data_IF_212512465138
#
_entry.id   IF_212512465138
#
_cell.length_a   1.000
_cell.length_b   1.000
_cell.length_c   1.000
_cell.angle_alpha   90.00
_cell.angle_beta   90.00
_cell.angle_gamma   90.00
#
_symmetry.space_group_name_H-M   'P 1'
#
loop_
_entity.id
_entity.type
_entity.pdbx_description
1 polymer ?
#
# COMPACT_ATOMS: atom_id res chain seq x y z
N UNK A 1 -19.41 9.30 -14.76
CA UNK A 1 -19.12 8.66 -13.86
C UNK A 1 -20.38 8.50 -12.76
N UNK A 2 -19.90 7.28 -12.52
CA UNK A 2 -20.67 6.68 -11.62
C UNK A 2 -20.55 6.59 -9.79
N UNK A 3 -21.39 6.93 -9.23
CA UNK A 3 -20.80 7.04 -8.04
C UNK A 3 -19.64 6.24 -7.23
N UNK A 4 -19.00 6.74 -6.62
CA UNK A 4 -17.97 6.06 -4.93
C UNK A 4 -19.34 4.65 -4.75
N UNK A 5 -18.27 3.29 -4.71
CA UNK A 5 -19.24 1.97 -4.33
C UNK A 5 -17.99 2.19 -3.08
N UNK A 6 -18.81 2.26 -1.56
CA UNK A 6 -17.91 2.40 -0.55
C UNK A 6 -17.91 0.89 -0.18
N UNK A 7 -16.68 0.05 0.56
CA UNK A 7 -16.26 -0.80 0.92
C UNK A 7 -17.23 -1.67 1.91
N UNK A 8 -18.48 -2.74 1.02
CA UNK A 8 -18.77 -3.50 2.04
C UNK A 8 -18.34 -5.14 2.66
N UNK A 9 -18.53 -5.24 4.35
CA UNK A 9 -18.44 -6.16 4.25
C UNK A 9 -19.30 -7.70 4.32
N UNK A 10 -18.55 -8.46 3.67
CA UNK A 10 -19.33 -9.37 3.08
C UNK A 10 -18.69 -10.99 4.05
N UNK A 11 -19.77 -12.42 4.05
CA UNK A 11 -18.94 -13.57 4.56
C UNK A 11 -18.31 -13.97 4.06
N UNK A 12 -17.96 -13.81 2.61
CA UNK A 12 -16.94 -14.74 1.47
C UNK A 12 -17.05 -12.91 0.35
N UNK A 13 -15.47 -12.74 0.01
CA UNK A 13 -16.17 -12.12 -1.11
C UNK A 13 -16.28 -12.69 -2.21
N UNK A 14 -16.92 -11.58 -3.64
CA UNK A 14 -17.40 -11.92 -4.58
C UNK A 14 -16.34 -10.98 -5.49
N UNK A 15 -15.82 -11.82 -6.54
CA UNK A 15 -15.11 -11.26 -8.03
C UNK A 15 -15.85 -10.18 -8.77
N UNK A 16 -17.36 -10.39 -8.56
CA UNK A 16 -18.40 -9.68 -9.53
C UNK A 16 -18.71 -8.29 -8.76
N UNK A 17 -18.25 -8.41 -7.24
CA UNK A 17 -18.82 -7.33 -6.61
C UNK A 17 -18.07 -6.05 -6.17
N UNK A 18 -18.01 -4.92 -6.61
CA UNK A 18 -16.58 -4.30 -6.26
C UNK A 18 -16.78 -3.93 -5.04
N UNK A 19 -15.57 -4.09 -4.40
CA UNK A 19 -15.02 -3.26 -3.00
C UNK A 19 -15.78 -4.17 -2.15
N UNK A 20 -16.34 -5.74 -2.54
CA UNK A 20 -16.58 -6.35 -1.17
C UNK A 20 -15.46 -7.01 -0.37
N UNK A 21 -15.22 -7.31 0.74
CA UNK A 21 -14.32 -7.60 1.50
C UNK A 21 -14.62 -8.84 2.54
N UNK A 22 -14.15 -9.48 3.47
CA UNK A 22 -14.16 -10.35 4.27
C UNK A 22 -12.99 -10.56 5.04
N UNK A 23 -11.66 -9.92 5.13
CA UNK A 23 -10.23 -9.25 5.38
C UNK A 23 -10.51 -8.10 5.75
N UNK A 24 -9.72 -7.72 6.98
CA UNK A 24 -9.55 -6.58 7.40
C UNK A 24 -7.71 -6.60 8.14
N UNK A 25 -7.23 -5.42 7.42
CA UNK A 25 -6.33 -5.39 8.04
C UNK A 25 -6.05 -4.44 8.74
N UNK A 26 -6.17 -3.99 10.18
CA UNK A 26 -6.62 -2.92 10.98
C UNK A 26 -5.16 -2.27 11.19
N UNK A 27 -5.49 -0.85 11.43
CA UNK A 27 -4.82 0.57 11.20
C UNK A 27 -3.47 -0.02 12.69
N UNK A 28 -2.46 0.34 12.39
CA UNK A 28 -1.46 0.53 13.30
C UNK A 28 -1.01 1.82 13.91
N UNK A 29 -1.91 1.53 15.02
CA UNK A 29 -1.72 3.08 15.85
C UNK A 29 -0.82 2.89 17.12
N UNK A 30 0.37 2.27 16.85
CA UNK A 30 1.25 2.18 17.48
C UNK A 30 2.24 3.67 17.72
N UNK A 31 3.00 4.02 18.51
CA UNK A 31 3.92 4.58 18.82
C UNK A 31 5.37 4.65 17.45
N UNK A 32 5.73 5.32 17.05
CA UNK A 32 6.82 4.87 15.96
C UNK A 32 6.38 4.45 14.81
N UNK A 33 4.70 4.77 14.20
CA UNK A 33 4.98 4.28 13.45
C UNK A 33 4.21 5.27 12.36
N UNK A 34 5.14 5.52 11.18
CA UNK A 34 4.40 6.56 9.90
C UNK A 34 4.62 5.82 8.48
N UNK A 35 2.66 6.65 8.69
CA UNK A 35 2.10 5.64 7.41
C UNK A 35 2.78 6.77 6.18
N UNK A 36 3.62 6.05 5.06
CA UNK A 36 2.80 6.78 3.58
C UNK A 36 2.01 7.36 2.97
N UNK A 37 1.49 8.65 2.45
CA UNK A 37 0.61 9.32 2.34
C UNK A 37 0.94 9.95 0.68
N UNK A 38 -0.04 10.31 0.29
CA UNK A 38 0.65 11.60 -1.26
C UNK A 38 -0.05 13.09 -0.53
N UNK A 39 -1.23 12.73 0.29
CA UNK A 39 -1.76 14.51 0.69
C UNK A 39 -1.33 14.30 2.48
N UNK A 40 -0.90 15.64 2.62
CA UNK A 40 -0.75 15.97 4.13
C UNK A 40 -1.86 17.20 4.54
N UNK A 41 -2.60 16.73 5.06
CA UNK A 41 -3.89 16.94 5.62
C UNK A 41 -3.98 18.68 5.89
N UNK A 42 -4.71 19.35 5.57
CA UNK A 42 -5.31 20.64 6.12
C UNK A 42 -6.48 20.73 7.01
N UNK A 43 -7.11 19.13 7.31
CA UNK A 43 -8.12 19.24 8.40
C UNK A 43 -7.78 18.09 9.34
N UNK A 44 -8.55 18.38 10.60
CA UNK A 44 -8.10 17.87 11.99
C UNK A 44 -7.74 16.37 11.93
N UNK A 45 -8.09 15.00 10.83
CA UNK A 45 -7.70 14.26 11.06
C UNK A 45 -8.08 13.63 9.16
N UNK A 46 -7.33 13.50 8.18
CA UNK A 46 -6.53 12.07 8.33
C UNK A 46 -4.86 13.30 7.68
N UNK A 47 -3.92 11.80 7.95
CA UNK A 47 -2.39 12.32 7.45
C UNK A 47 -1.27 13.87 8.08
N UNK A 48 -2.07 13.97 9.33
CA UNK A 48 -0.84 14.92 10.24
C UNK A 48 0.20 14.55 10.37
N UNK A 49 0.48 13.12 10.29
CA UNK A 49 1.66 12.31 10.62
C UNK A 49 2.20 11.67 9.18
N UNK A 50 1.37 11.50 8.30
CA UNK A 50 1.95 10.67 7.13
C UNK A 50 3.33 11.19 6.39
N UNK A 51 4.30 9.93 5.90
CA UNK A 51 5.45 10.78 5.55
C UNK A 51 5.36 10.83 3.52
N UNK A 52 5.21 11.97 2.70
CA UNK A 52 4.60 12.65 1.66
C UNK A 52 6.31 12.53 0.86
N UNK A 53 6.00 12.03 -0.51
CA UNK A 53 7.00 11.78 -1.53
C UNK A 53 7.59 13.61 -2.01
N UNK A 54 9.44 13.18 -1.89
CA UNK A 54 9.56 14.71 -2.20
C UNK A 54 10.08 14.66 -3.73
N UNK A 55 9.83 13.58 -4.73
CA UNK A 55 9.78 13.95 -6.04
C UNK A 55 8.58 14.20 -6.41
N UNK A 56 8.54 14.91 -7.67
CA UNK A 56 7.44 15.59 -8.44
C UNK A 56 5.97 14.96 -8.43
N UNK A 57 4.86 15.84 -7.99
CA UNK A 57 3.71 15.17 -7.77
C UNK A 57 2.91 14.68 -8.87
N UNK A 58 3.65 15.14 -10.45
CA UNK A 58 2.80 14.27 -11.75
C UNK A 58 3.68 13.18 -11.75
N UNK A 59 4.35 12.74 -11.08
CA UNK A 59 5.02 10.91 -10.72
C UNK A 59 4.25 10.16 -10.34
N UNK A 60 3.07 10.67 -9.38
CA UNK A 60 2.74 9.88 -8.23
C UNK A 60 1.55 9.29 -8.67
N UNK A 61 0.62 9.17 -9.42
CA UNK A 61 -0.43 8.45 -9.20
C UNK A 61 -0.57 7.93 -10.80
N UNK A 62 0.13 8.42 -12.51
CA UNK A 62 -0.03 7.99 -13.34
C UNK A 62 -1.55 8.26 -13.97
N UNK A 63 -2.79 7.75 -14.22
CA UNK A 63 -4.04 8.06 -14.99
C UNK A 63 -4.80 8.47 -13.49
N UNK A 64 -5.92 9.43 -13.59
CA UNK A 64 -6.64 9.85 -12.81
C UNK A 64 -6.42 10.56 -11.55
N UNK A 65 -5.26 10.74 -11.40
CA UNK A 65 -4.63 11.70 -9.96
C UNK A 65 -4.60 13.76 -10.69
N UNK A 66 -4.60 14.17 -9.95
CA UNK A 66 -3.94 14.13 -8.11
C UNK A 66 -5.44 13.23 -7.57
N UNK A 67 -4.53 12.60 -6.71
CA UNK A 67 -5.55 12.13 -5.27
C UNK A 67 -6.25 13.45 -4.93
N UNK A 68 -7.45 13.17 -4.18
CA UNK A 68 -7.79 14.63 -3.45
C UNK A 68 -8.90 14.21 -2.21
N UNK A 69 -8.17 12.80 -1.80
CA UNK A 69 -8.89 12.15 -0.57
C UNK A 69 -7.75 11.30 0.30
N UNK A 70 -7.37 11.08 1.50
CA UNK A 70 -6.16 10.04 1.86
C UNK A 70 -7.19 8.78 1.98
N UNK A 71 -6.09 7.87 1.56
CA UNK A 71 -6.56 6.37 2.05
C UNK A 71 -7.82 5.89 1.61
N UNK A 72 -8.23 6.08 -0.07
CA UNK A 72 -8.61 5.94 -1.07
C UNK A 72 -8.18 5.51 -2.37
N UNK A 73 -9.03 5.08 -3.02
CA UNK A 73 -8.22 4.24 -4.27
C UNK A 73 -7.93 5.39 -5.46
N UNK A 74 -7.42 5.11 -6.53
CA UNK A 74 -7.06 5.83 -7.56
C UNK A 74 -8.56 6.33 -8.61
N UNK A 75 -9.51 5.48 -8.61
CA UNK A 75 -10.74 5.39 -9.26
C UNK A 75 -10.94 6.08 -10.67
N UNK A 76 -11.80 6.07 -11.04
CA UNK A 76 -11.86 6.94 -12.19
C UNK A 76 -11.65 8.67 -12.55
N UNK A 77 -10.83 9.30 -11.46
CA UNK A 77 -10.83 10.44 -10.99
C UNK A 77 -11.47 10.73 -9.62
N UNK A 78 -11.25 12.32 -9.37
CA UNK A 78 -11.51 12.60 -7.95
C UNK A 78 -13.08 12.36 -7.39
N UNK A 79 -14.20 11.99 -8.29
CA UNK A 79 -15.42 11.81 -7.97
C UNK A 79 -15.75 10.58 -7.88
N UNK A 80 -15.00 9.58 -7.88
CA UNK A 80 -15.20 8.11 -8.11
C UNK A 80 -14.18 6.87 -7.17
N UNK A 81 -13.70 7.84 -6.48
CA UNK A 81 -12.20 7.65 -5.11
C UNK A 81 -13.17 6.48 -4.52
N UNK A 82 -12.80 5.29 -3.77
CA UNK A 82 -13.24 4.42 -2.63
C UNK A 82 -12.37 4.31 -1.77
N UNK A 83 -13.03 3.24 -0.86
CA UNK A 83 -12.06 2.85 0.10
C UNK A 83 -10.97 1.91 -0.25
N UNK A 84 -9.85 1.84 0.34
CA UNK A 84 -8.93 0.49 -0.08
C UNK A 84 -9.17 -1.15 0.03
N UNK A 85 -9.37 -1.77 -0.80
CA UNK A 85 -9.85 -3.00 -0.99
C UNK A 85 -9.06 -3.92 -1.98
N UNK A 86 -8.06 -4.89 -1.79
CA UNK A 86 -7.44 -5.13 -2.29
C UNK A 86 -7.83 -7.00 -1.93
N UNK A 87 -8.05 -8.06 -2.87
CA UNK A 87 -8.44 -8.73 -2.94
C UNK A 87 -9.48 -9.65 -1.65
N UNK A 88 -10.38 -8.48 -1.39
CA UNK A 88 -11.63 -9.02 -0.49
C UNK A 88 -10.98 -8.68 0.63
N UNK A 89 -9.41 -7.94 1.16
CA UNK A 89 -8.59 -7.41 2.31
C UNK A 89 -8.86 -6.10 2.41
N UNK A 90 -9.21 -5.48 2.99
CA UNK A 90 -9.88 -4.02 3.35
C UNK A 90 -8.76 -3.31 4.35
N UNK A 91 -8.42 -2.42 3.84
CA UNK A 91 -7.01 -1.42 4.48
C UNK A 91 -7.86 -0.01 4.84
N UNK A 92 -7.63 0.29 6.26
CA UNK A 92 -8.46 1.39 6.65
C UNK A 92 -7.33 2.78 6.24
N UNK A 93 -6.01 2.03 6.06
CA UNK A 93 -5.17 2.95 5.52
C UNK A 93 -4.18 2.61 4.17
N UNK A 94 -3.71 3.15 3.17
CA UNK A 94 -3.15 3.09 2.07
C UNK A 94 -3.25 4.46 0.93
N UNK A 95 -2.89 4.23 -0.44
CA UNK A 95 -2.73 4.58 -1.52
C UNK A 95 -3.14 4.11 -2.61
N UNK A 96 -4.00 4.92 -3.26
CA UNK A 96 -4.89 4.56 -4.97
C UNK A 96 -3.84 4.95 -5.50
N UNK A 97 -3.16 4.49 -6.96
CA UNK A 97 -2.37 4.50 -7.77
C UNK A 97 -2.69 4.02 -9.10
N UNK A 98 -2.46 4.71 -10.11
CA UNK A 98 -2.32 3.89 -11.54
C UNK A 98 -1.24 3.93 -11.99
N UNK A 99 -0.95 2.74 -12.75
CA UNK A 99 0.30 2.00 -13.05
C UNK A 99 0.68 3.34 -14.46
N UNK A 100 1.86 3.67 -15.30
CA UNK A 100 3.10 3.62 -13.95
C UNK A 100 3.01 5.00 -13.24
N UNK A 101 3.82 4.77 -12.03
CA UNK A 101 4.06 5.59 -10.90
C UNK A 101 5.69 5.53 -10.45
N UNK A 102 5.87 6.79 -9.68
CA UNK A 102 7.06 6.38 -8.66
C UNK A 102 6.94 7.42 -7.67
N UNK A 103 7.34 6.96 -6.43
CA UNK A 103 7.45 7.76 -5.24
C UNK A 103 9.08 7.50 -4.57
N UNK A 104 9.40 8.96 -4.24
CA UNK A 104 10.72 9.16 -3.46
C UNK A 104 10.55 9.69 -1.94
N UNK A 105 10.91 8.87 -1.59
CA UNK A 105 10.33 9.37 0.12
C UNK A 105 12.29 9.62 0.80
N UNK A 106 12.32 10.58 1.45
CA UNK A 106 13.38 11.14 2.21
C UNK A 106 13.33 10.39 3.70
N UNK A 107 14.11 9.65 3.56
CA UNK A 107 14.24 8.99 5.07
C UNK A 107 15.04 9.81 6.28
N UNK A 108 15.54 10.98 6.19
CA UNK A 108 16.44 11.61 6.94
C UNK A 108 15.76 12.94 7.15
N UNK A 109 15.10 12.43 8.28
CA UNK A 109 14.13 13.97 8.93
C UNK A 109 12.84 13.10 9.79
N UNK A 110 12.71 11.80 9.82
CA UNK A 110 11.67 11.48 10.51
C UNK A 110 11.81 11.48 11.87
N UNK A 111 10.66 11.66 12.87
CA UNK A 111 10.62 11.37 14.34
C UNK A 111 11.47 10.89 14.83
N UNK A 112 12.30 9.72 14.39
CA UNK A 112 13.11 9.19 15.01
C UNK A 112 14.33 8.06 13.17
N UNK A 113 15.09 7.22 13.91
CA UNK A 113 15.40 6.75 12.41
C UNK A 113 14.53 5.60 12.17
N UNK A 114 14.19 5.57 10.81
CA UNK A 114 13.59 4.01 10.60
C UNK A 114 14.02 3.08 10.54
N UNK A 115 13.83 1.89 10.65
CA UNK A 115 14.31 0.84 11.26
C UNK A 115 13.69 -0.25 10.23
N UNK A 116 12.63 -0.25 9.78
CA UNK A 116 11.65 -1.16 8.73
C UNK A 116 10.62 -0.12 7.89
N UNK A 117 10.01 -1.41 6.89
CA UNK A 117 9.20 -0.53 5.82
C UNK A 117 8.40 -2.10 6.33
N UNK A 118 6.68 -2.07 6.54
CA UNK A 118 5.64 -2.58 6.24
C UNK A 118 4.42 -2.46 5.43
N UNK A 119 3.86 -3.23 4.69
CA UNK A 119 2.56 -2.74 3.89
C UNK A 119 2.73 -3.77 2.89
N UNK A 120 1.53 -3.85 2.22
CA UNK A 120 0.67 -4.30 1.25
C UNK A 120 0.54 -3.70 -0.21
N UNK A 121 0.69 -4.57 -0.80
CA UNK A 121 0.39 -3.92 -2.45
C UNK A 121 -0.15 -5.16 -3.59
N UNK A 122 -0.84 -4.68 -4.16
CA UNK A 122 -1.91 -5.28 -5.55
C UNK A 122 -3.13 -4.29 -5.96
N UNK A 123 -3.42 -5.52 -6.46
CA UNK A 123 -4.45 -4.26 -7.33
C UNK A 123 -5.68 -4.11 -6.48
N UNK A 124 -6.38 -2.96 -6.87
CA UNK A 124 -7.19 -2.17 -6.07
C UNK A 124 -8.79 -3.13 -6.79
N UNK A 125 -9.88 -3.21 -5.73
CA UNK A 125 -10.73 -4.33 -6.15
C UNK A 125 -12.40 -3.25 -6.68
N UNK A 126 -11.53 -2.18 -7.03
CA UNK A 126 -12.59 -1.06 -7.84
C UNK A 126 -13.09 -0.92 -8.99
N UNK A 127 -12.31 -2.28 -9.80
CA UNK A 127 -12.70 -2.00 -10.89
C UNK A 127 -13.73 -2.26 -11.67
N UNK A 128 -14.22 -1.46 -12.28
CA UNK A 128 -15.57 -1.33 -13.18
C UNK A 128 -15.68 -2.86 -13.87
N UNK A 129 -16.66 -3.93 -13.47
CA UNK A 129 -17.35 -4.91 -14.10
C UNK A 129 -17.27 -5.04 -15.33
N UNK A 130 -17.67 -3.92 -15.82
CA UNK A 130 -18.20 -3.66 -17.38
C UNK A 130 -16.72 -3.44 -18.34
N UNK A 131 -15.91 -2.75 -17.75
CA UNK A 131 -15.00 -2.15 -18.69
C UNK A 131 -13.54 -3.04 -18.60
N UNK A 132 -12.94 -3.19 -17.36
CA UNK A 132 -12.15 -3.67 -15.89
C UNK A 132 -12.19 -4.77 -15.93
N UNK A 133 -13.21 -5.40 -16.27
CA UNK A 133 -13.66 -6.87 -14.70
C UNK A 133 -12.82 -7.80 -14.56
N UNK A 134 -11.01 -7.80 -14.69
CA UNK A 134 -10.23 -8.86 -14.13
C UNK A 134 -9.28 -7.67 -13.75
N UNK A 135 -9.47 -6.57 -13.08
CA UNK A 135 -8.55 -5.55 -13.14
C UNK A 135 -7.51 -5.40 -14.02
N UNK A 136 -6.51 -4.76 -14.19
CA UNK A 136 -4.98 -4.50 -15.28
C UNK A 136 -3.60 -5.40 -14.49
N UNK A 137 -2.98 -5.06 -14.02
CA UNK A 137 -1.89 -5.53 -14.31
C UNK A 137 -0.46 -4.23 -13.18
N UNK A 138 0.25 -4.68 -12.27
CA UNK A 138 1.35 -4.19 -11.69
C UNK A 138 2.46 -5.04 -11.39
N UNK A 139 3.58 -4.21 -11.48
CA UNK A 139 4.94 -4.83 -10.99
C UNK A 139 4.72 -3.15 -9.87
N UNK A 140 5.59 -3.99 -8.96
CA UNK A 140 5.97 -3.08 -7.75
C UNK A 140 7.58 -3.48 -7.25
N UNK A 141 8.51 -2.35 -7.64
CA UNK A 141 9.83 -2.17 -7.17
C UNK A 141 10.24 -1.76 -6.10
N UNK A 142 10.78 -1.80 -4.94
CA UNK A 142 11.41 -0.81 -3.90
C UNK A 142 12.93 -0.76 -3.47
N UNK A 143 13.02 0.05 -3.41
CA UNK A 143 14.81 0.34 -3.88
C UNK A 143 15.17 1.35 -2.51
N UNK A 144 16.16 1.07 -1.62
CA UNK A 144 16.92 2.06 -0.83
C UNK A 144 17.95 2.36 -1.38
N UNK A 145 18.39 4.06 -1.57
CA UNK A 145 19.41 4.53 -2.19
C UNK A 145 19.27 3.92 -3.69
N UNK A 146 18.58 4.00 -3.94
CA UNK A 146 18.54 3.12 -5.87
C UNK A 146 19.20 1.51 -5.92
N UNK A 147 19.67 1.50 -4.92
CA UNK A 147 19.62 -0.36 -4.58
C UNK A 147 18.09 -1.14 -4.13
N UNK A 148 17.85 -2.07 -5.21
CA UNK A 148 16.60 -3.01 -5.15
C UNK A 148 16.89 -3.72 -3.67
N UNK A 149 15.54 -3.38 -2.88
CA UNK A 149 15.54 -4.51 -1.59
C UNK A 149 14.24 -5.26 -2.09
N UNK A 150 13.54 -4.85 -2.71
CA UNK A 150 12.14 -6.04 -2.87
C UNK A 150 11.85 -5.76 -4.93
N UNK A 151 11.09 -6.92 -5.02
CA UNK A 151 10.84 -6.70 -6.15
C UNK A 151 9.84 -7.38 -6.57
N UNK A 152 8.50 -7.33 -6.76
CA UNK A 152 7.11 -8.18 -7.25
C UNK A 152 7.21 -9.08 -8.48
N UNK A 153 7.06 -10.30 -8.40
CA UNK A 153 6.38 -10.56 -9.69
C UNK A 153 4.98 -9.50 -10.28
N UNK A 154 4.60 -9.59 -11.78
CA UNK A 154 3.63 -8.69 -12.15
C UNK A 154 2.01 -9.23 -11.38
N UNK A 155 1.55 -8.30 -10.67
CA UNK A 155 0.21 -9.04 -9.80
C UNK A 155 -1.03 -8.65 -10.76
N UNK A 156 -1.89 -9.71 -10.83
CA UNK A 156 -3.15 -8.86 -11.85
C UNK A 156 -4.21 -9.46 -10.58
N UNK A 157 -5.22 -7.88 -11.17
CA UNK A 157 -6.51 -8.20 -10.27
C UNK A 157 -7.33 -9.25 -10.16
N UNK A 158 -7.01 -10.42 -10.86
CA UNK A 158 -7.90 -11.60 -10.43
C UNK A 158 -6.92 -13.01 -11.43
N UNK A 159 -7.35 -13.76 -10.64
CA UNK A 159 -6.87 -15.16 -11.19
C UNK A 159 -7.83 -16.39 -11.54
N UNK A 160 -8.54 -16.43 -12.29
CA UNK A 160 -9.83 -17.12 -12.85
C UNK A 160 -11.17 -16.22 -12.70
N UNK A 161 -11.70 -16.84 -11.75
CA UNK A 161 -12.72 -16.42 -11.28
C UNK A 161 -12.62 -15.71 -9.64
N UNK A 162 -11.34 -15.22 -9.15
CA UNK A 162 -11.15 -15.21 -7.57
C UNK A 162 -10.16 -13.45 -7.65
N UNK A 163 -10.31 -12.90 -7.12
CA UNK A 163 -9.30 -11.56 -6.51
C UNK A 163 -8.03 -12.50 -6.21
N UNK A 164 -7.04 -11.60 -7.10
CA UNK A 164 -5.62 -12.26 -6.57
C UNK A 164 -5.59 -11.25 -4.90
N UNK A 165 -4.77 -12.06 -4.04
CA UNK A 165 -4.83 -11.47 -2.48
C UNK A 165 -3.46 -10.32 -2.63
N UNK A 166 -3.66 -9.60 -1.29
CA UNK A 166 -2.85 -8.62 -1.36
C UNK A 166 -0.98 -8.80 -1.27
N UNK A 167 -0.26 -8.83 -1.73
CA UNK A 167 1.03 -9.29 -1.60
C UNK A 167 1.31 -8.44 -0.38
N UNK A 168 2.28 -8.96 0.51
CA UNK A 168 2.77 -8.66 1.66
C UNK A 168 4.17 -8.05 1.61
N UNK A 169 4.78 -7.07 1.89
CA UNK A 169 5.61 -6.70 1.31
C UNK A 169 6.58 -5.63 2.79
N UNK A 170 7.97 -6.75 3.45
CA UNK A 170 8.62 -5.97 4.53
C UNK A 170 10.22 -6.36 4.45
N UNK A 171 10.73 -5.37 4.76
CA UNK A 171 12.21 -4.90 4.99
C UNK A 171 12.59 -4.30 5.98
N UNK A 172 14.35 -4.58 6.37
CA UNK A 172 15.09 -3.67 7.14
C UNK A 172 15.45 -2.87 6.48
N UNK A 173 15.60 -1.87 7.17
CA UNK A 173 15.94 -0.27 6.51
C UNK A 173 17.23 0.39 7.32
N UNK A 174 18.34 -0.39 6.62
CA UNK A 174 19.74 0.55 7.04
C UNK A 174 19.55 1.63 7.88
N UNK A 175 20.29 1.81 8.84
CA UNK A 175 20.19 3.14 9.54
C UNK A 175 20.69 4.46 8.69
N UNK A 176 21.73 4.20 8.02
CA UNK A 176 22.49 5.03 6.68
C UNK A 176 21.27 5.46 5.32
N UNK A 177 20.66 4.50 5.49
CA UNK A 177 19.30 4.60 4.23
C UNK A 177 18.73 6.30 4.11
N UNK A 178 18.97 7.06 3.33
CA UNK A 178 18.26 7.97 2.77
C UNK A 178 17.24 8.25 1.93
N UNK A 179 16.49 7.58 1.20
CA UNK A 179 15.70 7.26 0.32
C UNK A 179 15.48 6.16 0.00
N UNK A 180 13.96 5.84 0.08
CA UNK A 180 13.04 4.73 -0.50
C UNK A 180 12.23 5.46 -1.60
N UNK A 181 12.77 4.61 -2.50
CA UNK A 181 12.22 4.77 -3.77
C UNK A 181 11.24 3.56 -4.26
N UNK A 182 9.92 3.95 -4.74
CA UNK A 182 9.09 2.86 -5.04
C UNK A 182 8.62 2.94 -6.80
N UNK A 183 8.74 2.11 -7.32
CA UNK A 183 8.64 2.13 -9.15
C UNK A 183 7.45 1.31 -9.01
N UNK A 184 6.23 1.80 -9.71
CA UNK A 184 4.93 1.23 -10.18
C UNK A 184 4.98 0.78 -11.13
N UNK A 185 4.82 -0.26 -12.24
CA UNK A 185 4.84 -0.75 -13.33
C UNK A 185 3.91 -1.01 -14.26
N UNK A 186 3.45 -0.95 -15.29
CA UNK A 186 2.06 -1.67 -16.41
C UNK A 186 1.82 -3.14 -16.61
N UNK A 187 3.17 -3.98 -15.48
CA UNK A 187 3.18 -5.22 -15.13
C UNK A 187 3.69 -6.13 -16.82
N UNK A 188 3.87 -5.13 -17.77
CA UNK A 188 4.14 -5.50 -19.15
C UNK A 188 3.59 -5.71 -20.27
N UNK A 189 2.11 -5.27 -19.71
CA UNK A 189 0.57 -5.58 -20.71
C UNK A 189 0.17 -4.09 -21.14
N UNK A 190 0.64 -3.21 -20.57
CA UNK A 190 0.26 -1.20 -20.98
C UNK A 190 -0.15 -0.98 -20.18
N UNK A 191 -0.83 0.25 -19.98
CA UNK A 191 -1.26 0.62 -18.83
C UNK A 191 -2.90 0.63 -18.57
N UNK A 192 -3.60 -0.25 -19.22
CA UNK A 192 -5.17 -1.01 -19.08
C UNK A 192 -5.61 -0.50 -17.67
N UNK A 193 -6.40 -0.22 -17.34
CA UNK A 193 -7.01 -0.67 -15.98
C UNK A 193 -6.42 -0.76 -14.37
N UNK A 194 -4.80 -0.60 -14.77
CA UNK A 194 -3.89 -0.70 -13.56
C UNK A 194 -4.12 0.24 -12.12
N UNK A 195 -5.31 0.07 -11.77
CA UNK A 195 -5.74 0.62 -10.66
C UNK A 195 -5.12 -0.03 -9.45
N UNK A 196 -3.70 0.10 -9.34
CA UNK A 196 -3.24 -0.41 -7.80
C UNK A 196 -3.64 0.49 -6.69
N UNK A 197 -2.94 -0.04 -5.28
CA UNK A 197 -2.70 0.16 -4.60
C UNK A 197 -1.62 -0.21 -3.45
N UNK A 198 -1.65 1.05 -2.45
CA UNK A 198 -0.77 -0.12 -1.13
C UNK A 198 -2.01 0.26 -0.30
N UNK A 199 -1.82 -1.15 0.69
CA UNK A 199 -2.85 -1.25 1.69
C UNK A 199 -1.65 -1.25 2.90
N UNK A 200 -2.26 -0.30 4.34
CA UNK A 200 -1.03 -0.53 5.47
C UNK A 200 0.20 -0.54 5.10
N UNK A 201 1.11 0.52 4.37
CA UNK A 201 1.97 0.81 4.06
C UNK A 201 2.38 2.19 4.52
N UNK A 202 3.91 1.40 5.55
CA UNK A 202 4.10 2.47 6.56
C UNK A 202 5.69 1.84 7.05
N UNK A 203 6.67 3.14 7.55
CA UNK A 203 8.15 2.71 7.76
C UNK A 203 7.71 2.85 9.73
N UNK A 204 8.51 1.92 10.04
CA UNK A 204 8.41 1.87 11.70
C UNK A 204 9.80 2.59 12.13
N UNK A 205 10.01 3.16 13.23
CA UNK A 205 11.11 3.71 13.87
C UNK A 205 11.39 2.35 14.65
N UNK A 206 12.76 2.15 15.19
CA UNK A 206 12.99 1.12 16.16
C UNK A 206 12.31 0.70 17.20
N UNK A 207 11.99 1.43 17.69
CA UNK A 207 10.40 1.42 18.99
C UNK A 207 9.50 0.49 18.28
N UNK A 208 8.52 0.71 17.43
CA UNK A 208 7.85 -0.02 17.02
C UNK A 208 8.36 -1.49 15.76
N UNK A 209 9.19 -1.31 15.82
CA UNK A 209 10.17 -2.50 15.21
C UNK A 209 10.15 -3.52 16.18
N UNK A 210 10.46 -3.43 17.17
CA UNK A 210 10.57 -4.21 18.34
C UNK A 210 10.15 -4.76 18.89
N UNK A 211 8.81 -4.22 19.22
CA UNK A 211 7.53 -4.43 19.49
C UNK A 211 6.46 -5.77 18.57
N UNK A 212 7.14 -5.45 17.08
CA UNK A 212 6.33 -6.59 16.53
C UNK A 212 6.76 -7.80 16.34
N UNK A 213 8.38 -7.67 16.79
CA UNK A 213 9.22 -8.96 17.15
C UNK A 213 8.90 -9.71 18.30
N UNK A 214 8.45 -8.69 18.87
CA UNK A 214 8.00 -9.63 20.24
C UNK A 214 6.94 -9.98 20.24
N UNK A 215 5.93 -9.69 19.53
CA UNK A 215 4.30 -10.17 19.46
C UNK A 215 4.56 -11.64 18.15
N UNK A 216 5.81 -11.59 17.61
CA UNK A 216 5.47 -12.97 17.30
C UNK A 216 5.53 -14.30 18.56
N UNK A 217 4.86 -15.16 18.16
CA UNK A 217 5.03 -16.04 19.58
C UNK A 217 6.57 -16.60 19.45
N UNK A 218 7.21 -16.60 20.03
CA UNK A 218 8.73 -16.32 20.44
C UNK A 218 9.02 -18.11 20.29
N UNK A 219 9.27 -19.18 18.77
CA UNK A 219 10.12 -20.23 18.75
C UNK A 219 11.39 -20.36 19.16
N UNK A 220 12.06 -19.40 20.12
CA UNK A 220 13.49 -19.20 20.66
C UNK A 220 13.13 -19.25 22.22
N UNK A 221 12.99 -20.06 23.06
CA UNK A 221 13.83 -20.35 24.21
C UNK A 221 13.77 -21.70 24.58
N UNK A 222 15.07 -22.61 24.05
CA UNK A 222 15.98 -22.99 25.32
C UNK A 222 17.67 -23.03 24.91
N UNK A 223 17.88 -22.13 24.81
CA UNK A 223 19.46 -22.16 24.90
C UNK A 223 19.32 -22.12 26.66
N UNK A 224 19.66 -23.42 27.36
CA UNK A 224 20.43 -23.68 28.28
C UNK A 224 22.11 -22.80 28.19
N UNK A 225 22.25 -21.91 29.36
CA UNK A 225 23.70 -21.27 29.80
C UNK A 225 23.73 -21.83 31.23
N UNK A 226 24.61 -22.54 31.02
CA UNK A 226 24.74 -23.78 32.58
C UNK A 226 26.81 -23.55 32.99
N UNK A 227 26.73 -22.21 34.11
CA UNK A 227 28.02 -21.90 34.18
C UNK A 227 28.46 -23.11 34.82
#
# INVERSE_FOLDING_TARGET
NKPPKPATKVAKEDLKVTNDYDKVVKEDDRDGVVYLALIGGGSPAPNDCGLIPSNPAAEWTGWGGPLNCDNCTIGEGATTRNEIVIGGTYFPRGIGVHGTAKYVYNLTGGPAPYARFEGYVGMSDEKDPDGCGKGGTSGFTFKLDGKEVFKSKTLAGSDGDKNVPPLKVEFDIPATAKNLEIEITDGGDGISCDHSAFGDAKLLTAIAAVESADKLPAAWGKIKVSY
#
